data_IF_897334113057
#
_entry.id   IF_897334113057
#
_cell.length_a   1.000
_cell.length_b   1.000
_cell.length_c   1.000
_cell.angle_alpha   90.00
_cell.angle_beta   90.00
_cell.angle_gamma   90.00
#
_symmetry.space_group_name_H-M   'P 1'
#
loop_
_entity.id
_entity.type
_entity.pdbx_description
1 polymer ?
#
# COMPACT_ATOMS: atom_id res chain seq x y z
N UNK A 1 -34.63 -8.52 -12.37
CA UNK A 1 -33.67 -8.41 -11.39
C UNK A 1 -32.55 -10.31 -11.06
N UNK A 2 -31.78 -10.31 -11.72
CA UNK A 2 -30.80 -11.64 -11.43
C UNK A 2 -31.03 -12.01 -9.61
N UNK A 3 -31.13 -13.12 -9.34
CA UNK A 3 -30.97 -13.44 -8.19
C UNK A 3 -30.51 -14.67 -7.89
N UNK A 4 -28.69 -13.91 -7.97
CA UNK A 4 -27.87 -14.97 -7.07
C UNK A 4 -28.29 -15.81 -5.75
N UNK A 5 -28.84 -16.66 -5.84
CA UNK A 5 -28.82 -17.63 -5.24
C UNK A 5 -27.94 -18.69 -4.00
N UNK A 6 -28.24 -19.22 -3.08
CA UNK A 6 -27.10 -19.84 -2.33
C UNK A 6 -25.91 -19.08 -1.44
N UNK A 7 -24.31 -19.18 -2.10
CA UNK A 7 -23.42 -18.68 -2.19
C UNK A 7 -23.55 -17.36 -2.54
N UNK A 8 -24.19 -16.57 -3.03
CA UNK A 8 -24.44 -15.39 -3.55
C UNK A 8 -25.67 -14.79 -2.71
N UNK A 9 -26.25 -15.19 -1.91
CA UNK A 9 -26.86 -14.35 -0.87
C UNK A 9 -27.15 -13.63 -0.32
N UNK A 10 -25.32 -12.89 -0.12
CA UNK A 10 -25.29 -11.42 -0.14
C UNK A 10 -25.15 -10.65 -1.05
N UNK A 11 -25.06 -10.85 -2.64
CA UNK A 11 -25.49 -10.47 -3.74
C UNK A 11 -27.37 -9.81 -3.57
N UNK A 12 -27.82 -10.74 -2.87
CA UNK A 12 -29.50 -10.69 -2.93
C UNK A 12 -29.78 -9.45 -1.94
N UNK A 13 -28.73 -9.22 -0.84
CA UNK A 13 -29.00 -8.42 0.34
C UNK A 13 -28.59 -7.33 -0.40
N UNK A 14 -27.44 -7.29 -1.17
CA UNK A 14 -27.47 -5.66 -2.02
C UNK A 14 -28.31 -5.55 -2.81
N UNK A 15 -28.78 -6.49 -3.61
CA UNK A 15 -30.23 -5.57 -4.43
C UNK A 15 -31.28 -5.07 -3.72
N UNK A 16 -31.24 -5.28 -2.48
CA UNK A 16 -32.21 -4.79 -1.52
C UNK A 16 -31.53 -3.04 -1.00
N UNK A 17 -30.21 -3.06 -1.04
CA UNK A 17 -30.05 -2.03 -0.66
C UNK A 17 -30.02 -0.75 -1.47
N UNK A 18 -29.70 0.50 -1.09
CA UNK A 18 -29.78 1.54 -2.16
C UNK A 18 -29.04 1.54 -2.56
N UNK A 19 -28.93 2.34 -4.33
CA UNK A 19 -27.59 1.93 -5.34
C UNK A 19 -26.43 2.64 -4.70
N UNK A 20 -25.12 1.84 -4.80
CA UNK A 20 -24.11 2.63 -4.68
C UNK A 20 -23.48 3.89 -4.75
N UNK A 21 -24.37 4.66 -5.69
CA UNK A 21 -23.95 5.80 -5.92
C UNK A 21 -25.10 6.96 -4.56
N UNK A 22 -25.67 6.51 -3.85
CA UNK A 22 -27.03 7.00 -3.12
C UNK A 22 -25.80 7.19 -1.73
N UNK A 23 -26.14 8.09 -1.02
CA UNK A 23 -25.60 8.12 0.24
C UNK A 23 -26.29 7.80 1.35
N UNK A 24 -25.44 6.68 2.38
CA UNK A 24 -26.63 5.75 3.27
C UNK A 24 -27.46 6.49 4.17
N UNK A 25 -28.39 6.12 4.81
CA UNK A 25 -29.13 7.30 5.74
C UNK A 25 -27.93 7.57 6.72
N UNK A 26 -29.00 8.63 7.58
CA UNK A 26 -27.99 8.90 8.87
C UNK A 26 -28.06 8.47 9.71
N UNK A 27 -29.31 7.38 9.91
CA UNK A 27 -29.45 6.32 11.03
C UNK A 27 -28.35 5.52 10.94
N UNK A 28 -27.78 5.05 10.36
CA UNK A 28 -26.75 4.33 9.28
C UNK A 28 -25.12 4.57 10.44
N UNK A 29 -24.75 6.05 10.23
CA UNK A 29 -23.88 6.40 11.10
C UNK A 29 -24.03 6.21 12.89
N UNK A 30 -22.74 6.03 13.48
CA UNK A 30 -22.83 6.00 15.01
C UNK A 30 -23.24 7.73 15.15
N UNK A 31 -24.33 7.14 15.96
CA UNK A 31 -24.25 9.50 17.02
C UNK A 31 -23.13 9.38 17.80
N UNK A 32 -22.95 10.77 17.62
CA UNK A 32 -21.27 11.31 18.29
C UNK A 32 -21.52 12.63 18.47
N UNK A 33 -21.78 12.97 19.64
CA UNK A 33 -22.42 14.52 19.99
C UNK A 33 -24.01 14.70 20.11
N UNK A 34 -24.40 15.96 20.12
CA UNK A 34 -25.59 16.64 20.37
C UNK A 34 -26.51 16.78 18.83
N UNK A 35 -27.48 17.05 18.75
CA UNK A 35 -28.21 16.85 17.76
C UNK A 35 -27.61 17.79 16.62
N UNK A 36 -26.75 18.86 16.87
CA UNK A 36 -26.72 20.10 15.96
C UNK A 36 -25.44 19.33 15.35
N UNK A 37 -24.48 18.24 16.15
CA UNK A 37 -23.26 17.54 15.40
C UNK A 37 -23.94 16.54 14.30
N UNK A 38 -24.53 15.99 14.87
CA UNK A 38 -25.72 14.49 13.98
C UNK A 38 -26.11 15.48 12.74
N UNK A 39 -26.67 16.74 13.02
CA UNK A 39 -27.40 17.26 12.07
C UNK A 39 -26.00 17.50 10.72
N UNK A 40 -24.90 18.29 11.03
CA UNK A 40 -23.72 18.67 10.20
C UNK A 40 -23.22 17.16 9.91
N UNK A 41 -23.34 15.99 10.84
CA UNK A 41 -22.45 14.75 10.33
C UNK A 41 -23.34 14.01 9.42
N UNK A 42 -24.62 14.31 9.33
CA UNK A 42 -25.57 13.96 8.04
C UNK A 42 -25.58 14.21 7.15
N UNK A 43 -25.09 15.79 7.13
CA UNK A 43 -24.70 16.52 5.66
C UNK A 43 -23.41 16.12 5.58
N UNK A 44 -22.51 16.10 5.79
CA UNK A 44 -21.01 15.26 5.63
C UNK A 44 -21.50 14.29 4.73
N UNK A 45 -22.45 13.31 5.61
CA UNK A 45 -22.35 11.62 5.37
C UNK A 45 -23.15 11.51 3.78
N UNK A 46 -23.71 12.62 3.30
CA UNK A 46 -24.82 12.70 2.09
C UNK A 46 -23.37 13.60 0.74
N UNK A 47 -21.86 13.66 1.57
CA UNK A 47 -21.13 14.28 0.27
C UNK A 47 -20.36 13.35 -0.85
N UNK A 48 -20.78 14.01 -1.74
CA UNK A 48 -20.68 13.14 -3.20
C UNK A 48 -19.92 14.33 -3.70
N UNK A 49 -18.88 13.90 -4.73
CA UNK A 49 -17.86 14.82 -5.14
C UNK A 49 -18.00 14.50 -6.83
N UNK A 50 -18.86 14.83 -7.76
CA UNK A 50 -18.79 14.54 -9.03
C UNK A 50 -19.72 13.09 -8.71
N UNK A 51 -19.13 12.05 -9.74
CA UNK A 51 -19.94 10.92 -9.63
C UNK A 51 -19.08 9.76 -8.52
N UNK A 52 -18.96 10.08 -7.39
CA UNK A 52 -17.92 9.55 -6.52
C UNK A 52 -18.41 10.07 -4.79
N UNK A 53 -19.14 8.95 -3.88
CA UNK A 53 -19.38 9.32 -3.20
C UNK A 53 -18.80 9.17 -2.07
N UNK A 54 -18.40 10.30 -1.23
CA UNK A 54 -17.43 10.12 -0.17
C UNK A 54 -17.69 9.95 1.22
N UNK A 55 -19.10 10.60 1.46
CA UNK A 55 -19.64 10.70 3.22
C UNK A 55 -18.32 11.31 4.02
N UNK A 56 -18.97 11.10 5.26
CA UNK A 56 -17.94 11.99 6.24
C UNK A 56 -16.44 11.66 6.52
N UNK A 57 -16.41 10.00 6.38
CA UNK A 57 -14.68 9.67 6.63
C UNK A 57 -13.94 9.73 5.24
N UNK A 58 -14.81 9.76 4.40
CA UNK A 58 -13.87 10.40 2.67
C UNK A 58 -13.89 11.72 2.85
N UNK A 59 -14.82 12.76 3.53
CA UNK A 59 -14.02 14.05 3.41
C UNK A 59 -13.62 14.06 4.64
N UNK A 60 -13.17 13.89 5.77
CA UNK A 60 -12.20 14.19 6.59
C UNK A 60 -10.96 13.60 6.48
N UNK A 61 -10.56 12.30 5.75
CA UNK A 61 -9.30 11.65 5.02
C UNK A 61 -9.22 12.87 4.02
N UNK A 62 -9.79 13.47 2.92
CA UNK A 62 -8.99 14.49 2.12
C UNK A 62 -8.85 15.49 3.00
N UNK A 63 -9.21 15.68 3.46
CA UNK A 63 -8.89 16.88 4.30
C UNK A 63 -7.69 16.99 4.89
N UNK A 64 -7.57 16.03 5.71
CA UNK A 64 -6.03 15.64 6.80
C UNK A 64 -5.08 15.00 5.19
N UNK A 65 -5.32 14.58 3.90
CA UNK A 65 -4.44 14.26 3.10
C UNK A 65 -3.98 15.71 2.50
N UNK A 66 -4.97 16.79 2.39
CA UNK A 66 -4.54 17.90 1.92
C UNK A 66 -3.40 18.81 2.50
N UNK A 67 -3.70 19.29 4.24
CA UNK A 67 -2.75 19.85 4.94
C UNK A 67 -1.97 19.10 4.65
N UNK A 68 -1.72 17.11 4.83
CA UNK A 68 -0.54 16.79 4.49
C UNK A 68 0.50 17.12 3.50
N UNK A 69 -0.10 17.29 2.35
CA UNK A 69 0.23 18.14 1.16
C UNK A 69 0.89 19.13 1.05
N UNK A 70 0.06 20.15 1.46
CA UNK A 70 0.00 21.34 1.66
C UNK A 70 1.51 21.72 2.76
N UNK A 71 1.51 20.82 3.93
CA UNK A 71 2.57 21.09 4.75
C UNK A 71 4.28 20.49 3.81
N UNK A 72 4.19 19.69 2.99
CA UNK A 72 5.04 19.07 2.27
C UNK A 72 5.47 19.95 1.06
N UNK A 73 4.40 20.39 0.71
CA UNK A 73 4.58 21.56 -0.76
C UNK A 73 5.44 22.79 -0.41
N UNK A 74 4.46 23.20 0.78
CA UNK A 74 5.12 24.94 1.14
C UNK A 74 6.37 24.91 1.70
N UNK A 75 6.86 23.55 2.38
CA UNK A 75 8.09 23.34 3.03
C UNK A 75 9.17 23.44 2.44
N UNK A 76 8.77 22.65 0.97
CA UNK A 76 9.70 22.54 -0.61
C UNK A 76 9.82 24.22 -0.84
N UNK A 77 8.57 24.78 -1.02
CA UNK A 77 8.87 26.13 -1.29
C UNK A 77 9.70 26.77 -0.98
N UNK A 78 9.32 26.89 0.37
CA UNK A 78 10.20 27.86 1.13
C UNK A 78 11.73 27.42 1.08
N UNK A 79 12.16 26.11 0.57
CA UNK A 79 13.31 26.15 0.93
C UNK A 79 14.06 26.50 -1.11
N UNK A 80 13.52 27.09 -1.83
CA UNK A 80 13.68 27.41 -2.75
C UNK A 80 13.40 28.82 -2.97
N UNK A 81 13.07 30.02 -1.80
CA UNK A 81 12.97 30.88 -1.25
C UNK A 81 11.66 31.90 -2.07
N UNK A 82 10.70 30.70 -2.00
CA UNK A 82 9.52 30.97 -2.63
C UNK A 82 8.90 31.24 -4.22
N UNK A 83 10.38 31.16 -4.84
CA UNK A 83 10.76 31.25 -6.30
C UNK A 83 10.08 30.01 -6.96
N UNK A 84 9.00 30.55 -7.66
CA UNK A 84 7.80 29.75 -8.63
C UNK A 84 8.79 28.87 -9.83
N UNK A 85 9.79 29.40 -10.40
CA UNK A 85 11.05 29.02 -11.39
C UNK A 85 11.35 27.63 -10.58
N UNK A 86 12.20 28.22 -9.87
CA UNK A 86 13.16 27.70 -8.71
C UNK A 86 12.64 25.62 -8.45
N UNK A 87 11.32 26.75 -7.69
CA UNK A 87 10.56 25.46 -7.46
C UNK A 87 10.10 24.47 -8.07
N UNK A 88 9.93 24.65 -9.13
CA UNK A 88 9.03 23.72 -10.85
C UNK A 88 10.56 22.87 -11.19
N UNK A 89 11.81 23.98 -11.14
CA UNK A 89 13.14 23.29 -11.81
C UNK A 89 13.72 22.40 -10.96
N UNK A 90 13.61 22.20 -9.37
CA UNK A 90 14.18 21.70 -8.81
C UNK A 90 13.22 20.78 -7.80
N UNK A 91 12.05 20.56 -8.20
CA UNK A 91 11.14 19.82 -7.50
C UNK A 91 11.36 18.34 -7.65
N UNK A 92 12.13 17.46 -8.46
CA UNK A 92 12.46 16.25 -8.23
C UNK A 92 13.56 16.12 -7.21
N UNK A 93 14.01 17.01 -6.61
CA UNK A 93 15.63 17.08 -5.74
C UNK A 93 14.76 17.58 -4.06
N UNK A 94 13.32 18.79 -4.17
CA UNK A 94 12.90 18.94 -2.96
C UNK A 94 12.94 17.88 -1.86
N UNK A 95 12.62 17.96 -0.94
CA UNK A 95 12.12 17.12 0.00
C UNK A 95 11.80 18.12 1.25
N UNK A 96 10.99 17.19 1.48
CA UNK A 96 10.77 17.34 3.50
C UNK A 96 11.28 16.41 4.27
N UNK A 97 12.47 16.92 4.95
CA UNK A 97 13.37 15.34 5.52
C UNK A 97 12.99 15.42 7.23
N UNK A 98 12.94 14.04 7.43
CA UNK A 98 12.66 13.86 9.38
C UNK A 98 14.01 14.63 10.02
N UNK A 99 13.59 14.55 10.93
CA UNK A 99 14.93 14.91 12.37
C UNK A 99 16.45 14.30 11.44
N UNK A 100 17.46 14.88 11.67
CA UNK A 100 18.76 14.71 11.52
C UNK A 100 18.78 13.67 13.34
N UNK A 101 19.83 12.96 13.28
CA UNK A 101 20.11 12.27 14.41
C UNK A 101 20.28 12.90 15.73
N UNK A 102 19.88 14.59 16.12
CA UNK A 102 20.71 15.11 16.98
C UNK A 102 19.14 15.31 17.49
N UNK A 103 18.51 15.59 16.45
CA UNK A 103 17.00 15.80 17.02
C UNK A 103 16.15 14.67 17.10
N UNK A 104 16.45 13.19 16.32
CA UNK A 104 15.41 12.03 16.00
C UNK A 104 14.78 11.38 17.39
N UNK A 105 15.46 11.50 18.59
CA UNK A 105 15.04 10.87 19.82
C UNK A 105 14.07 12.09 20.45
N UNK A 106 13.91 12.58 19.96
CA UNK A 106 12.71 13.76 20.31
C UNK A 106 11.10 13.26 20.22
N UNK A 107 10.59 13.10 20.66
CA UNK A 107 9.01 12.82 20.47
C UNK A 107 8.42 13.91 19.35
N UNK A 108 8.59 15.32 19.87
CA UNK A 108 8.17 16.53 19.01
C UNK A 108 9.35 17.64 18.73
N UNK A 109 10.32 17.20 17.98
CA UNK A 109 11.13 17.87 17.40
C UNK A 109 10.50 19.56 16.94
N UNK A 110 11.82 20.08 16.66
CA UNK A 110 11.92 21.77 16.39
C UNK A 110 10.74 21.92 14.99
N UNK A 111 10.04 22.63 14.80
CA UNK A 111 9.54 22.75 13.55
C UNK A 111 10.28 22.51 12.44
N UNK A 112 11.45 23.32 12.16
CA UNK A 112 12.36 23.37 11.13
C UNK A 112 13.47 22.39 11.73
N UNK A 113 13.59 21.35 12.67
CA UNK A 113 14.39 20.29 12.51
C UNK A 113 13.86 18.89 12.79
N UNK A 114 12.87 18.85 11.61
CA UNK A 114 11.86 17.50 11.41
C UNK A 114 10.57 17.73 12.33
N UNK A 115 10.21 18.93 12.45
CA UNK A 115 9.06 19.12 13.04
C UNK A 115 7.69 19.15 11.87
N UNK A 116 7.63 19.85 10.73
CA UNK A 116 7.04 19.34 9.71
C UNK A 116 7.09 18.27 9.35
N UNK A 117 8.18 17.80 9.24
CA UNK A 117 8.14 16.03 8.57
C UNK A 117 7.24 15.46 9.70
N UNK A 118 7.40 15.15 10.86
CA UNK A 118 6.29 14.81 11.14
C UNK A 118 4.85 14.82 11.94
N UNK A 119 4.49 16.33 11.35
CA UNK A 119 3.09 17.01 11.06
C UNK A 119 2.78 15.97 10.09
N UNK A 120 3.47 16.83 8.96
CA UNK A 120 2.88 15.71 7.78
C UNK A 120 2.35 14.66 7.35
N UNK A 121 3.55 13.87 8.26
CA UNK A 121 3.29 11.93 8.35
C UNK A 121 2.34 11.72 9.24
N UNK A 122 2.05 12.88 10.34
CA UNK A 122 0.64 12.39 11.19
C UNK A 122 -0.54 12.37 10.24
N UNK A 123 -0.36 14.06 9.63
CA UNK A 123 -2.00 14.25 8.57
C UNK A 123 -2.17 13.12 7.46
N UNK A 124 -1.01 12.86 6.90
CA UNK A 124 -0.86 11.57 5.95
C UNK A 124 -1.25 10.47 6.51
N UNK A 125 -0.77 9.94 7.65
CA UNK A 125 -1.44 8.68 8.15
C UNK A 125 -2.43 8.58 8.65
N UNK A 126 -3.26 9.59 9.11
CA UNK A 126 -4.42 9.75 9.69
C UNK A 126 -5.68 10.06 8.51
N UNK A 127 -5.35 10.55 7.15
CA UNK A 127 -5.70 10.46 6.00
C UNK A 127 -5.88 9.03 5.24
N UNK A 128 -5.04 8.43 5.66
CA UNK A 128 -4.81 6.78 5.10
C UNK A 128 -5.78 5.92 6.14
N UNK A 129 -5.75 6.74 7.28
CA UNK A 129 -5.99 5.29 8.53
C UNK A 129 -7.96 5.55 8.15
N UNK A 130 -8.37 6.65 7.73
CA UNK A 130 -9.76 7.78 7.51
C UNK A 130 -10.13 6.68 6.43
N UNK A 131 -9.58 6.56 5.27
CA UNK A 131 -10.02 6.30 4.29
C UNK A 131 -10.21 4.57 4.06
N UNK A 132 -9.07 3.86 4.89
CA UNK A 132 -9.21 2.59 5.33
C UNK A 132 -10.76 2.36 6.21
N UNK A 133 -10.77 3.21 7.18
CA UNK A 133 -12.11 3.04 7.69
C UNK A 133 -13.63 2.94 7.09
N UNK A 134 -13.30 4.15 5.96
CA UNK A 134 -14.56 4.56 4.57
C UNK A 134 -14.40 2.80 3.86
N UNK A 135 -13.41 2.61 3.05
CA UNK A 135 -13.32 1.37 2.84
C UNK A 135 -14.33 -0.04 3.15
N UNK A 136 -13.63 0.04 3.94
CA UNK A 136 -14.41 -1.26 5.59
C UNK A 136 -16.01 -0.74 5.73
N UNK A 137 -15.87 0.09 5.86
CA UNK A 137 -17.51 0.54 6.29
C UNK A 137 -18.20 0.43 5.26
N UNK A 138 -17.96 1.16 3.98
CA UNK A 138 -18.45 1.31 3.23
C UNK A 138 -18.92 -0.30 2.42
N UNK A 139 -18.03 -1.00 2.35
CA UNK A 139 -17.91 -2.28 1.90
C UNK A 139 -19.04 -3.17 3.08
N UNK A 140 -19.27 -3.08 4.28
CA UNK A 140 -19.95 -3.69 5.24
C UNK A 140 -21.49 -2.91 5.02
N UNK A 141 -21.50 -1.71 4.87
CA UNK A 141 -22.89 -1.36 4.77
C UNK A 141 -23.87 -1.28 3.27
N UNK A 142 -23.15 -2.31 2.32
CA UNK A 142 -23.62 -2.43 0.95
C UNK A 142 -23.36 -4.15 0.70
N UNK A 143 -23.25 -4.70 2.04
CA UNK A 143 -23.58 -6.27 2.42
C UNK A 143 -21.92 -6.92 1.04
N UNK A 144 -21.13 -6.36 1.22
CA UNK A 144 -20.04 -6.64 0.34
C UNK A 144 -18.91 -7.47 1.13
N UNK A 145 -18.33 -8.10 0.87
CA UNK A 145 -17.16 -8.88 1.66
C UNK A 145 -16.08 -7.24 1.99
N UNK A 146 -14.99 -7.63 2.86
CA UNK A 146 -13.92 -6.73 3.20
C UNK A 146 -13.08 -7.01 2.96
N UNK A 147 -12.40 -7.87 1.78
CA UNK A 147 -11.49 -8.50 1.53
C UNK A 147 -10.51 -7.25 0.76
N UNK A 148 -11.21 -6.16 0.27
CA UNK A 148 -10.30 -5.28 -0.67
C UNK A 148 -9.77 -4.35 0.74
N UNK A 149 -10.63 -4.03 1.61
CA UNK A 149 -10.14 -3.05 2.49
C UNK A 149 -9.02 -3.87 3.80
N UNK A 150 -8.60 -4.99 3.44
CA UNK A 150 -7.56 -6.37 4.01
C UNK A 150 -6.68 -6.24 3.50
N UNK A 151 -6.60 -6.13 1.70
CA UNK A 151 -5.51 -5.82 1.04
C UNK A 151 -4.94 -4.32 1.24
N UNK A 152 -5.63 -3.45 1.24
CA UNK A 152 -5.06 -1.97 1.27
C UNK A 152 -4.51 -2.06 2.69
N UNK A 153 -4.80 -2.70 4.04
CA UNK A 153 -4.44 -3.04 5.15
C UNK A 153 -3.02 -3.50 5.49
N UNK A 154 -2.53 -4.33 3.97
CA UNK A 154 -1.13 -4.94 4.09
C UNK A 154 -0.25 -3.76 3.72
N UNK A 155 -0.54 -2.67 2.34
CA UNK A 155 -0.18 -1.61 2.40
C UNK A 155 0.43 -0.57 3.19
N UNK A 156 -0.90 -0.36 3.68
CA UNK A 156 -0.30 0.15 5.14
C UNK A 156 0.33 0.15 6.25
N UNK A 157 0.02 -1.02 6.36
CA UNK A 157 1.80 -2.15 6.98
C UNK A 157 3.10 -1.88 6.63
N UNK A 158 3.19 -1.95 5.38
CA UNK A 158 4.30 -1.58 4.71
C UNK A 158 5.31 -0.40 5.05
N UNK A 159 3.80 1.45 4.64
CA UNK A 159 3.78 2.33 4.99
C UNK A 159 4.29 2.70 6.62
N UNK A 160 3.49 2.11 7.24
CA UNK A 160 4.00 2.22 8.73
C UNK A 160 5.22 1.70 9.13
N UNK A 161 5.48 0.49 8.74
CA UNK A 161 6.86 -0.04 9.24
C UNK A 161 7.79 1.08 8.59
N UNK A 162 7.57 1.37 7.50
CA UNK A 162 8.84 3.04 6.65
C UNK A 162 8.34 3.58 7.51
N UNK A 163 7.50 4.45 7.98
CA UNK A 163 7.58 5.84 8.37
C UNK A 163 7.35 5.90 9.83
N UNK A 164 6.67 5.00 10.29
CA UNK A 164 6.44 4.69 12.32
C UNK A 164 7.06 4.02 12.83
N UNK A 165 6.64 2.43 12.49
CA UNK A 165 6.91 1.35 13.76
C UNK A 165 8.44 1.06 13.73
N UNK A 166 9.17 0.75 12.43
CA UNK A 166 10.50 0.34 12.60
C UNK A 166 11.67 1.92 12.82
N UNK A 167 11.19 2.96 13.00
CA UNK A 167 11.77 4.32 13.11
C UNK A 167 11.48 4.16 15.04
N UNK A 168 10.29 3.63 15.23
CA UNK A 168 10.50 3.84 16.67
C UNK A 168 10.23 2.85 17.36
N UNK A 169 11.11 1.60 16.80
CA UNK A 169 11.46 0.27 17.38
C UNK A 169 13.29 0.80 17.34
N UNK A 170 13.57 1.54 16.35
CA UNK A 170 15.24 2.51 16.18
C UNK A 170 15.58 3.17 17.66
N UNK A 171 14.36 3.95 17.89
CA UNK A 171 14.50 5.11 19.00
C UNK A 171 14.92 6.14 18.21
N UNK A 172 14.53 6.36 16.51
CA UNK A 172 14.98 7.70 16.43
C UNK A 172 14.03 7.89 15.06
N UNK A 173 13.73 9.01 14.92
CA UNK A 173 12.98 9.60 13.49
C UNK A 173 13.91 9.64 12.58
N UNK A 174 15.00 9.69 12.58
CA UNK A 174 15.95 10.07 11.77
C UNK A 174 16.29 8.65 11.29
N UNK A 175 15.59 7.71 11.12
CA UNK A 175 15.48 6.64 10.16
C UNK A 175 14.28 6.33 9.57
N UNK A 176 13.91 7.40 9.51
CA UNK A 176 12.25 7.29 8.73
C UNK A 176 12.92 7.98 7.06
N UNK A 177 11.62 7.71 6.22
CA UNK A 177 12.03 8.25 4.73
C UNK A 177 11.48 9.46 4.80
N UNK A 178 12.31 10.58 4.00
CA UNK A 178 11.47 11.66 3.47
C UNK A 178 10.85 11.61 2.69
N UNK A 179 10.10 13.01 2.21
CA UNK A 179 9.10 13.36 1.31
C UNK A 179 9.78 14.12 0.35
N UNK A 180 10.22 13.46 -0.79
CA UNK A 180 10.55 13.94 -2.08
C UNK A 180 10.84 12.92 -2.81
N UNK A 181 10.81 13.20 -4.42
CA UNK A 181 11.00 12.46 -5.26
C UNK A 181 12.35 11.39 -5.33
N UNK A 182 13.67 12.12 -5.43
CA UNK A 182 14.83 11.65 -5.37
C UNK A 182 14.97 11.88 -3.80
N UNK A 183 14.88 12.27 -3.12
CA UNK A 183 15.99 12.32 -1.96
C UNK A 183 14.83 10.96 -1.19
N UNK A 184 13.63 10.43 -1.41
CA UNK A 184 13.46 8.88 -1.38
C UNK A 184 13.98 7.72 -1.51
N UNK A 185 14.22 8.09 -3.25
CA UNK A 185 15.11 6.63 -3.64
C UNK A 185 16.58 7.05 -3.10
N UNK A 186 17.47 8.17 -3.55
CA UNK A 186 18.65 8.18 -2.01
C UNK A 186 18.85 8.00 -0.81
N UNK A 187 17.06 7.88 -0.02
CA UNK A 187 17.32 7.07 1.16
C UNK A 187 17.33 5.53 1.10
N UNK A 188 16.51 5.50 -0.29
CA UNK A 188 16.36 3.28 -0.73
C UNK A 188 17.73 2.87 -0.87
N UNK A 189 18.53 3.63 -1.42
CA UNK A 189 19.57 3.47 -1.59
C UNK A 189 20.74 3.33 -0.90
N UNK A 190 20.83 4.55 0.21
CA UNK A 190 21.76 4.39 1.24
C UNK A 190 21.32 3.37 2.23
N UNK A 191 19.84 3.01 2.89
CA UNK A 191 19.47 2.45 3.34
C UNK A 191 20.16 0.56 3.06
N UNK A 192 20.17 0.52 1.77
CA UNK A 192 20.37 -0.70 1.43
C UNK A 192 22.01 -0.47 1.16
N UNK A 193 22.90 0.32 1.74
CA UNK A 193 24.33 -0.07 1.71
C UNK A 193 24.61 -0.01 2.58
N UNK A 194 23.67 0.38 3.69
CA UNK A 194 24.28 0.82 5.55
C UNK A 194 23.62 -0.47 6.09
N UNK A 195 23.05 -1.96 5.68
CA UNK A 195 22.82 -2.82 6.07
C UNK A 195 23.12 -3.87 5.30
N UNK A 196 23.83 -3.97 4.22
CA UNK A 196 24.58 -5.02 3.91
C UNK A 196 24.18 -5.59 2.42
N UNK A 197 23.33 -4.21 1.79
CA UNK A 197 23.06 -4.72 0.83
C UNK A 197 21.35 -5.90 0.78
N UNK A 198 20.45 -4.78 0.45
CA UNK A 198 18.80 -5.49 0.56
C UNK A 198 18.63 -6.47 0.06
N UNK A 199 19.85 -6.75 -1.44
CA UNK A 199 18.74 -8.02 -2.13
C UNK A 199 19.46 -9.21 -1.69
N UNK A 200 20.21 -9.24 -0.77
CA UNK A 200 20.13 -10.27 0.23
C UNK A 200 19.38 -10.70 1.20
N UNK A 201 18.65 -9.99 1.81
CA UNK A 201 17.08 -10.08 2.36
C UNK A 201 16.11 -11.10 1.79
N UNK A 202 16.03 -12.07 2.63
CA UNK A 202 15.07 -13.01 2.24
C UNK A 202 13.56 -12.66 1.97
N UNK A 203 13.50 -11.91 2.65
CA UNK A 203 12.08 -11.32 2.55
C UNK A 203 11.67 -10.09 1.53
N UNK A 204 12.77 -9.52 1.15
CA UNK A 204 12.87 -8.82 -0.05
C UNK A 204 12.87 -9.18 -1.25
N UNK A 205 13.70 -10.82 -0.91
CA UNK A 205 13.36 -11.64 -2.15
C UNK A 205 11.58 -12.14 -2.50
N UNK A 206 11.37 -12.33 -1.10
CA UNK A 206 9.91 -12.44 -1.48
C UNK A 206 8.79 -11.58 -1.71
N UNK A 207 8.75 -10.62 -1.11
CA UNK A 207 8.44 -9.09 -1.63
C UNK A 207 8.77 -9.30 -2.76
N UNK A 208 9.55 -9.46 -4.06
CA UNK A 208 9.53 -9.00 -5.56
C UNK A 208 9.14 -10.48 -6.21
N UNK A 209 9.17 -11.36 -5.70
CA UNK A 209 8.46 -12.69 -6.02
C UNK A 209 6.70 -11.97 -6.26
N UNK A 210 6.73 -11.96 -4.83
CA UNK A 210 5.05 -11.69 -4.85
C UNK A 210 4.57 -10.45 -5.79
N UNK A 211 5.74 -9.60 -5.81
CA UNK A 211 5.43 -8.33 -6.78
C UNK A 211 5.03 -8.94 -8.40
N UNK A 212 6.14 -9.26 -8.96
CA UNK A 212 5.93 -9.86 -10.18
C UNK A 212 5.49 -11.22 -10.69
N UNK A 213 4.65 -11.72 -9.48
CA UNK A 213 3.63 -12.59 -9.49
C UNK A 213 2.22 -12.08 -9.26
N UNK A 214 2.39 -10.75 -8.78
CA UNK A 214 0.90 -10.08 -9.32
C UNK A 214 0.80 -9.41 -10.04
N UNK A 215 1.73 -8.98 -10.67
CA UNK A 215 1.67 -8.23 -12.16
C UNK A 215 1.46 -9.32 -13.37
N UNK A 216 2.49 -10.38 -12.93
CA UNK A 216 2.34 -11.75 -13.79
C UNK A 216 0.43 -12.16 -13.99
N UNK A 217 -0.43 -12.31 -12.73
CA UNK A 217 -1.77 -12.53 -12.87
C UNK A 217 -2.69 -11.62 -13.22
N UNK A 218 -2.15 -10.62 -13.16
CA UNK A 218 -3.00 -9.61 -13.46
C UNK A 218 -2.43 -9.74 -15.50
N UNK A 219 -1.31 -9.39 -15.83
CA UNK A 219 -1.40 -9.55 -17.05
C UNK A 219 -2.37 -11.12 -17.63
N UNK A 220 -2.00 -11.74 -16.77
CA UNK A 220 -2.59 -13.19 -17.73
C UNK A 220 -3.95 -13.67 -17.37
N UNK A 221 -4.83 -12.63 -16.57
CA UNK A 221 -6.03 -12.75 -16.06
C UNK A 221 -6.80 -11.98 -17.03
N UNK A 222 -6.20 -10.76 -17.25
CA UNK A 222 -6.71 -9.58 -18.02
C UNK A 222 -6.68 -10.03 -19.37
N UNK A 223 -5.67 -11.12 -19.89
CA UNK A 223 -5.37 -11.95 -21.49
C UNK A 223 -6.44 -12.29 -21.77
N UNK A 224 -6.90 -13.48 -20.61
CA UNK A 224 -7.74 -14.23 -20.69
C UNK A 224 -9.39 -14.10 -20.65
N UNK A 225 -9.18 -13.07 -19.73
CA UNK A 225 -10.85 -12.43 -19.79
C UNK A 225 -11.11 -11.63 -21.32
N UNK A 226 -10.23 -11.10 -21.74
CA UNK A 226 -10.07 -10.13 -23.18
C UNK A 226 -9.90 -11.40 -24.43
N UNK A 227 -9.44 -12.49 -24.10
CA UNK A 227 -9.55 -13.29 -25.08
C UNK A 227 -10.83 -13.96 -25.48
N UNK A 228 -11.68 -14.30 -24.35
CA UNK A 228 -13.12 -14.88 -24.19
C UNK A 228 -13.93 -14.42 -24.21
N UNK A 229 -13.48 -13.23 -24.07
CA UNK A 229 -14.98 -12.06 -24.50
C UNK A 229 -15.60 -11.93 -25.22
N UNK A 230 -15.71 -12.70 -26.33
CA UNK A 230 -16.58 -12.94 -27.64
C UNK A 230 -17.31 -14.15 -26.78
N UNK A 231 -17.26 -14.66 -25.72
CA UNK A 231 -18.00 -16.08 -25.19
C UNK A 231 -18.66 -15.22 -23.85
N UNK A 232 -18.04 -14.27 -23.74
CA UNK A 232 -18.91 -13.34 -22.05
C UNK A 232 -18.05 -13.79 -21.05
N UNK A 233 -16.67 -13.93 -21.31
CA UNK A 233 -16.01 -14.03 -20.12
C UNK A 233 -15.60 -12.64 -19.27
N UNK A 234 -16.36 -11.71 -19.58
CA UNK A 234 -16.16 -10.22 -18.35
C UNK A 234 -17.11 -10.52 -17.99
N UNK A 235 -18.20 -11.30 -18.17
CA UNK A 235 -19.22 -11.19 -16.56
C UNK A 235 -19.01 -12.63 -15.69
N UNK A 236 -18.12 -11.87 -15.07
CA UNK A 236 -17.53 -13.19 -14.24
C UNK A 236 -18.39 -13.72 -13.18
N UNK A 237 -19.45 -12.55 -12.68
CA UNK A 237 -20.20 -13.35 -11.55
C UNK A 237 -21.63 -14.49 -12.55
N UNK A 238 -21.79 -14.15 -13.56
CA UNK A 238 -22.27 -14.80 -13.95
C UNK A 238 -21.73 -16.11 -14.38
N UNK A 239 -20.19 -16.10 -14.83
CA UNK A 239 -19.47 -17.11 -15.37
C UNK A 239 -19.59 -18.22 -13.97
N UNK A 240 -19.46 -17.15 -12.66
CA UNK A 240 -19.19 -18.63 -11.94
C UNK A 240 -20.82 -18.66 -11.24
N UNK A 241 -22.09 -18.48 -11.38
CA UNK A 241 -23.41 -19.06 -10.94
C UNK A 241 -23.76 -19.97 -12.06
N UNK A 242 -23.83 -19.67 -13.21
CA UNK A 242 -24.55 -20.58 -14.11
C UNK A 242 -23.42 -21.23 -15.01
N UNK A 243 -22.23 -21.11 -14.60
CA UNK A 243 -20.92 -22.00 -15.17
C UNK A 243 -20.66 -21.60 -16.75
N UNK A 244 -20.92 -20.79 -17.59
CA UNK A 244 -20.91 -20.39 -18.69
C UNK A 244 -19.20 -21.23 -19.27
N UNK A 245 -19.36 -21.46 -20.96
CA UNK A 245 -18.46 -21.92 -21.80
C UNK A 245 -17.10 -21.25 -21.48
N UNK A 246 -17.60 -19.75 -20.95
CA UNK A 246 -16.33 -18.55 -21.45
C UNK A 246 -14.92 -18.68 -20.83
N UNK A 247 -15.38 -19.44 -19.28
CA UNK A 247 -14.10 -19.73 -18.31
C UNK A 247 -13.80 -20.96 -18.46
N UNK A 248 -14.30 -22.03 -19.09
CA UNK A 248 -13.58 -23.02 -19.46
C UNK A 248 -12.55 -23.13 -20.42
N UNK A 249 -12.79 -22.27 -21.42
CA UNK A 249 -12.17 -21.96 -22.78
C UNK A 249 -10.86 -21.08 -22.31
N UNK A 250 -10.75 -20.44 -21.17
CA UNK A 250 -9.82 -19.69 -20.59
C UNK A 250 -8.85 -20.61 -19.50
N UNK A 251 -9.37 -20.97 -18.99
CA UNK A 251 -9.04 -21.85 -18.13
C UNK A 251 -8.44 -23.57 -18.82
N UNK A 252 -8.94 -23.95 -20.25
CA UNK A 252 -8.18 -24.89 -20.57
C UNK A 252 -6.85 -24.65 -21.44
N UNK A 253 -7.04 -23.12 -22.07
CA UNK A 253 -5.85 -22.74 -22.27
C UNK A 253 -4.41 -22.72 -21.88
N UNK A 254 -4.25 -22.63 -20.02
CA UNK A 254 -3.57 -22.59 -19.34
C UNK A 254 -3.31 -23.62 -19.20
N UNK A 255 -4.36 -24.66 -19.26
CA UNK A 255 -4.03 -25.99 -18.45
C UNK A 255 -3.55 -26.77 -19.85
N UNK A 256 -3.94 -26.55 -20.98
CA UNK A 256 -3.09 -27.60 -22.14
C UNK A 256 -1.59 -26.82 -22.18
N UNK A 257 -1.89 -25.31 -21.62
CA UNK A 257 0.29 -24.41 -22.25
C UNK A 257 0.75 -24.86 -20.60
N UNK A 258 0.72 -24.81 -19.64
CA UNK A 258 1.27 -24.76 -18.00
C UNK A 258 0.97 -26.15 -17.79
N UNK A 259 -0.11 -27.08 -18.09
CA UNK A 259 -0.49 -28.30 -16.92
C UNK A 259 -1.25 -27.67 -15.89
N UNK A 260 -1.69 -26.47 -15.26
CA UNK A 260 -2.50 -26.10 -14.62
C UNK A 260 -3.42 -24.74 -14.77
N UNK A 261 -4.38 -24.86 -13.68
CA UNK A 261 -5.69 -23.22 -14.12
C UNK A 261 -6.09 -23.56 -12.86
N UNK A 262 -6.59 -21.87 -12.39
CA UNK A 262 -7.20 -21.31 -11.52
C UNK A 262 -8.70 -21.35 -12.26
N UNK A 263 -9.83 -21.17 -11.69
CA UNK A 263 -11.43 -21.30 -11.62
C UNK A 263 -11.19 -19.71 -12.09
N UNK A 264 -12.82 -19.29 -12.63
CA UNK A 264 -13.36 -18.01 -12.67
C UNK A 264 -13.07 -17.52 -10.94
N UNK A 265 -13.84 -17.72 -10.26
CA UNK A 265 -13.47 -17.49 -8.86
C UNK A 265 -12.23 -17.85 -8.35
N UNK A 266 -11.40 -18.66 -7.97
CA UNK A 266 -9.68 -18.64 -7.80
C UNK A 266 -9.32 -17.75 -8.05
N UNK A 267 -9.34 -17.43 -9.47
CA UNK A 267 -8.04 -16.51 -9.91
C UNK A 267 -8.41 -15.11 -8.95
N UNK A 268 -8.66 -15.11 -8.41
CA UNK A 268 -9.25 -13.43 -7.55
C UNK A 268 -8.89 -13.63 -6.47
N UNK A 269 -8.73 -15.02 -5.80
CA UNK A 269 -8.11 -15.49 -4.73
C UNK A 269 -6.62 -15.68 -4.76
N UNK A 270 -6.10 -16.00 -6.06
CA UNK A 270 -4.52 -16.26 -5.78
C UNK A 270 -4.06 -14.71 -5.97
N UNK A 271 -4.70 -13.64 -7.17
CA UNK A 271 -4.79 -12.33 -7.17
C UNK A 271 -4.58 -11.62 -5.51
N UNK A 272 -5.38 -11.54 -4.73
CA UNK A 272 -5.33 -11.12 -3.77
C UNK A 272 -4.06 -11.55 -2.50
N UNK A 273 -3.91 -12.95 -2.52
CA UNK A 273 -2.63 -12.97 -1.68
C UNK A 273 -1.81 -13.06 -2.05
N UNK A 274 -1.09 -12.62 -3.63
CA UNK A 274 -0.08 -12.04 -4.14
C UNK A 274 -0.06 -10.74 -3.77
N UNK A 275 -1.08 -9.99 -3.78
CA UNK A 275 -1.29 -8.33 -3.55
C UNK A 275 -0.70 -8.32 -1.98
N UNK A 276 -1.36 -9.32 -1.18
CA UNK A 276 -1.34 -8.69 -0.09
C UNK A 276 -0.13 -9.16 0.51
N UNK A 277 1.06 -10.37 -0.05
CA UNK A 277 1.81 -10.77 0.51
C UNK A 277 3.38 -10.16 0.47
N UNK A 278 3.28 -9.13 -0.98
CA UNK A 278 3.99 -8.12 -1.06
C UNK A 278 4.20 -7.58 -0.01
N UNK A 279 3.88 -6.29 0.19
CA UNK A 279 3.53 -5.64 0.98
C UNK A 279 3.88 -6.10 2.60
N UNK A 280 3.36 -7.03 3.01
CA UNK A 280 3.58 -8.01 4.25
C UNK A 280 4.92 -8.51 4.29
N UNK A 281 5.57 -9.10 3.17
CA UNK A 281 7.10 -9.87 3.20
C UNK A 281 7.51 -8.46 3.26
N UNK A 282 7.25 -7.45 2.67
CA UNK A 282 8.40 -6.28 2.12
C UNK A 282 8.52 -5.63 3.71
N UNK A 283 7.48 -4.92 4.23
CA UNK A 283 7.05 -4.91 5.74
C UNK A 283 7.94 -5.52 6.62
N UNK A 284 7.89 -6.59 6.85
CA UNK A 284 8.60 -7.99 7.62
C UNK A 284 10.36 -7.60 7.26
N UNK A 285 10.80 -7.69 6.23
CA UNK A 285 11.94 -7.52 5.75
C UNK A 285 12.33 -6.22 6.12
N UNK A 286 12.05 -4.90 6.10
CA UNK A 286 12.44 -3.67 6.43
C UNK A 286 12.46 -3.70 7.56
N UNK A 287 10.95 -3.92 8.78
CA UNK A 287 11.37 -4.10 9.60
C UNK A 287 12.47 -5.12 10.56
N UNK A 288 12.90 -5.98 10.15
CA UNK A 288 14.21 -6.72 10.59
C UNK A 288 15.75 -6.04 10.16
N UNK A 289 15.40 -5.42 9.69
CA UNK A 289 16.80 -4.78 9.13
C UNK A 289 17.28 -3.73 9.95
N UNK A 290 18.28 -4.09 10.80
CA UNK A 290 18.80 -2.79 11.80
C UNK A 290 18.24 -3.28 13.24
N UNK A 291 17.16 -3.81 13.33
CA UNK A 291 16.81 -4.34 14.69
C UNK A 291 16.92 -5.97 14.83
N UNK A 292 17.14 -6.94 14.15
CA UNK A 292 17.53 -8.13 14.18
C UNK A 292 18.68 -8.19 13.36
N UNK A 293 18.74 -7.53 12.37
CA UNK A 293 19.56 -8.00 11.16
C UNK A 293 20.44 -6.67 10.99
N UNK A 294 22.17 -6.43 11.38
CA UNK A 294 22.67 -5.84 10.51
C UNK A 294 23.38 -4.99 9.38
N UNK A 295 23.59 -6.68 8.52
CA UNK A 295 24.02 -6.73 7.22
C UNK A 295 23.72 -8.17 6.56
N UNK A 296 22.72 -7.94 5.91
CA UNK A 296 22.72 -9.17 4.91
C UNK A 296 22.86 -10.00 4.37
N UNK A 297 23.80 -9.38 3.63
CA UNK A 297 25.58 -9.87 3.14
C UNK A 297 26.03 -10.97 3.62
N UNK A 298 26.46 -10.21 5.11
CA UNK A 298 27.18 -11.22 6.27
C UNK A 298 26.03 -12.31 6.69
N UNK A 299 24.59 -12.05 6.65
CA UNK A 299 23.99 -13.26 6.87
C UNK A 299 23.36 -14.18 6.16
N UNK A 300 23.75 -13.75 4.70
CA UNK A 300 23.52 -14.98 3.98
C UNK A 300 24.83 -15.82 4.01
N UNK A 301 25.64 -14.73 3.90
CA UNK A 301 27.33 -15.84 3.72
C UNK A 301 26.86 -16.64 4.97
N UNK A 302 27.03 -16.56 6.36
CA UNK A 302 26.88 -17.04 7.43
C UNK A 302 26.09 -18.31 7.19
N UNK A 303 24.49 -18.53 6.69
CA UNK A 303 23.38 -19.13 6.21
C UNK A 303 23.96 -20.42 4.84
N UNK A 304 24.77 -19.57 4.42
CA UNK A 304 25.08 -20.36 3.11
C UNK A 304 24.37 -20.32 2.03
N UNK A 305 23.77 -19.02 2.59
CA UNK A 305 22.73 -18.80 0.99
C UNK A 305 23.14 -17.71 0.02
N UNK A 306 24.21 -17.37 0.19
CA UNK A 306 25.13 -16.47 -0.83
C UNK A 306 26.94 -16.92 -0.29
N UNK A 307 27.30 -16.72 -1.99
CA UNK A 307 29.22 -16.90 -1.72
C UNK A 307 30.34 -15.81 -0.95
N UNK A 308 30.88 -16.05 -0.50
CA UNK A 308 32.05 -15.46 0.11
C UNK A 308 32.91 -14.61 -0.85
N UNK A 309 32.76 -14.27 -2.33
CA UNK A 309 33.27 -13.62 -3.02
C UNK A 309 32.24 -12.75 -3.62
N UNK A 310 33.07 -11.54 -4.50
CA UNK A 310 32.39 -10.87 -5.51
C UNK A 310 31.70 -12.05 -6.19
N UNK A 311 30.11 -11.42 -6.05
CA UNK A 311 28.94 -11.97 -6.90
C UNK A 311 29.14 -11.12 -8.78
N UNK A 312 28.50 -12.20 -9.59
CA UNK A 312 28.72 -11.85 -11.17
C UNK A 312 28.32 -10.32 -10.90
N UNK A 313 27.37 -9.50 -10.46
CA UNK A 313 27.40 -8.47 -10.33
C UNK A 313 28.47 -7.64 -9.12
N UNK A 314 29.39 -7.62 -8.95
CA UNK A 314 30.15 -7.05 -8.42
C UNK A 314 29.89 -6.15 -7.16
N UNK A 315 28.72 -6.64 -6.65
CA UNK A 315 28.38 -5.75 -5.52
C UNK A 315 28.56 -6.11 -4.26
N UNK A 316 29.60 -7.28 -4.37
CA UNK A 316 29.88 -8.26 -2.68
C UNK A 316 31.32 -8.38 -2.63
N UNK A 317 32.22 -7.53 -1.57
CA UNK A 317 33.38 -8.00 -1.04
C UNK A 317 33.69 -9.14 -0.22
N UNK A 318 34.28 -9.81 -1.07
CA UNK A 318 34.94 -10.89 0.18
C UNK A 318 35.55 -10.63 1.55
N UNK A 319 34.33 -10.69 2.39
CA UNK A 319 35.08 -10.55 3.80
C UNK A 319 36.51 -10.40 4.69
N UNK A 320 36.75 -11.81 3.83
CA UNK A 320 38.42 -11.81 3.93
C UNK A 320 39.32 -10.68 3.17
N UNK A 321 38.69 -10.30 2.50
CA UNK A 321 39.39 -9.16 1.80
C UNK A 321 39.26 -7.99 1.73
N UNK A 322 37.95 -7.66 2.64
CA UNK A 322 37.29 -6.22 3.56
C UNK A 322 38.23 -6.08 4.69
N UNK A 323 39.31 -6.45 5.25
CA UNK A 323 40.25 -6.36 6.01
C UNK A 323 39.70 -6.30 7.55
N UNK A 324 38.94 -6.14 8.08
CA UNK A 324 38.40 -5.47 9.32
C UNK A 324 36.93 -6.48 9.45
N UNK A 325 36.07 -7.30 8.82
CA UNK A 325 35.03 -8.19 9.46
C UNK A 325 35.47 -9.73 9.74
N UNK A 326 36.40 -9.61 10.73
CA UNK A 326 36.60 -10.57 12.10
C UNK A 326 35.28 -9.98 13.25
#
# INVERSE_FOLDING_TARGET
MATYQNIFTQVQVRSALPDPGVALPIGSLPRIGGARFDYWLGKIGDAQIGPIYLGWLGIASLIFGIVAIEIIGLNMWASVNWDPIQFVRQLPWLALEPPAPAYGTQIFPPLNEGGWWLMAGFFLTTSILLWWARMYRRARALGMGTHVAWAFASAIWLYLVLGFIRPLLMGSWAEAVPFGIFPHLDWTAAFSIRYGNLFYNPFHMLSIVFLYGSALLFAMHGATVLAASRYGAEREIEQVVDRGTAFERGALFWRWTMGFNATAESIHRWAWWFAVLCPLTGGIGILLTGTVVDNWYLWAVKHHVAPMYPSVFGTVLDPALSGGAQ
#
